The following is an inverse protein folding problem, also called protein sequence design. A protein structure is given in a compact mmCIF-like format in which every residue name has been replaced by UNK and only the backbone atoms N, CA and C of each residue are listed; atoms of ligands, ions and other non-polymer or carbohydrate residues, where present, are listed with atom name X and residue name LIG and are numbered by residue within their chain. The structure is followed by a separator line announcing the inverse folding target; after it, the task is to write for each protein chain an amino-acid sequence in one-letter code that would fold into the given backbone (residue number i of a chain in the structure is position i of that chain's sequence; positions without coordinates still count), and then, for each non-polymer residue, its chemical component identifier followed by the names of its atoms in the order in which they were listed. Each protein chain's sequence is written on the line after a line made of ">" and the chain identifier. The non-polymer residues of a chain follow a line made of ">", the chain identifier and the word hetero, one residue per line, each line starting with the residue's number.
data_IF_984825555900
#
_entry.id   IF_984825555900
#
_cell.length_a   1.000
_cell.length_b   1.000
_cell.length_c   1.000
_cell.angle_alpha   90.00
_cell.angle_beta   90.00
_cell.angle_gamma   90.00
#
_symmetry.space_group_name_H-M   'P 1'
#
loop_
_entity.id
_entity.type
_entity.pdbx_description
1 polymer ?
#
# COMPACT_ATOMS: atom_id res chain seq x y z
N UNK A 1 34.99 -24.35 18.64
CA UNK A 1 35.00 -24.22 17.35
C UNK A 1 34.83 -24.99 15.90
N UNK A 2 34.81 -26.11 15.89
CA UNK A 2 34.12 -27.01 14.96
C UNK A 2 32.88 -26.91 14.44
N UNK A 3 32.09 -26.52 15.88
CA UNK A 3 30.49 -26.29 15.42
C UNK A 3 30.46 -24.68 15.17
N UNK A 4 31.22 -23.58 14.98
CA UNK A 4 30.73 -22.54 14.40
C UNK A 4 31.02 -22.08 13.26
N UNK A 5 32.39 -22.63 12.88
CA UNK A 5 33.02 -23.20 11.65
C UNK A 5 31.96 -23.91 10.51
N UNK A 6 31.11 -24.64 11.47
CA UNK A 6 29.97 -24.83 10.46
C UNK A 6 28.81 -24.67 9.75
N UNK A 7 28.65 -23.35 11.24
CA UNK A 7 27.45 -22.72 11.18
C UNK A 7 27.37 -21.94 9.85
N UNK A 8 28.89 -21.36 9.76
CA UNK A 8 28.53 -20.16 8.85
C UNK A 8 29.20 -20.63 7.45
N UNK A 9 29.73 -22.36 7.26
CA UNK A 9 29.77 -22.95 5.96
C UNK A 9 27.97 -22.89 5.77
N UNK A 10 27.08 -23.71 6.98
CA UNK A 10 25.93 -23.47 6.34
C UNK A 10 24.82 -22.33 5.87
N UNK A 11 25.42 -21.47 6.59
CA UNK A 11 24.76 -20.16 6.07
C UNK A 11 24.97 -19.77 4.82
N UNK A 12 26.05 -19.34 4.36
CA UNK A 12 27.09 -19.18 2.89
C UNK A 12 26.36 -20.36 1.83
N UNK A 13 26.22 -21.47 2.09
CA UNK A 13 25.37 -22.88 1.01
C UNK A 13 23.67 -22.41 1.52
N UNK A 14 23.72 -22.04 2.47
CA UNK A 14 22.20 -21.39 2.26
C UNK A 14 21.87 -20.27 1.51
N UNK A 15 22.24 -19.49 1.66
CA UNK A 15 22.70 -18.22 0.75
C UNK A 15 22.64 -18.46 -0.76
N UNK A 16 23.93 -19.39 -1.14
CA UNK A 16 24.04 -19.82 -2.10
C UNK A 16 22.89 -20.28 -3.19
N UNK A 17 22.01 -21.02 -2.18
CA UNK A 17 21.42 -21.72 -2.43
C UNK A 17 19.70 -20.86 -2.71
N UNK A 18 19.03 -20.40 -1.58
CA UNK A 18 18.86 -18.58 -1.82
C UNK A 18 18.53 -18.04 -3.11
N UNK A 19 19.92 -17.40 -3.54
CA UNK A 19 20.24 -16.55 -4.76
C UNK A 19 19.93 -17.78 -6.17
N UNK A 20 20.23 -19.07 -6.22
CA UNK A 20 19.85 -19.62 -7.29
C UNK A 20 18.39 -20.32 -7.12
N UNK A 21 17.81 -19.76 -6.48
CA UNK A 21 16.41 -20.17 -6.17
C UNK A 21 15.89 -21.51 -5.86
N UNK A 22 16.64 -22.16 -5.33
CA UNK A 22 16.79 -23.24 -4.66
C UNK A 22 16.05 -23.26 -3.48
N UNK A 23 15.06 -22.78 -3.22
CA UNK A 23 14.29 -22.57 -1.89
C UNK A 23 14.47 -23.66 -0.71
N UNK A 24 14.18 -25.30 -1.07
CA UNK A 24 14.01 -26.26 -0.52
C UNK A 24 15.88 -26.68 -0.15
N UNK A 25 16.52 -26.16 -0.53
CA UNK A 25 17.85 -26.78 -0.32
C UNK A 25 18.55 -25.94 0.60
N UNK A 26 17.91 -24.34 0.37
CA UNK A 26 18.36 -23.39 1.01
C UNK A 26 17.61 -23.52 2.89
N UNK A 27 16.50 -23.43 2.26
CA UNK A 27 15.88 -23.83 4.13
C UNK A 27 16.57 -25.41 4.84
N UNK A 28 17.27 -26.34 4.33
CA UNK A 28 17.39 -27.47 4.67
C UNK A 28 19.13 -26.98 5.02
N UNK A 29 20.13 -26.35 4.60
CA UNK A 29 20.81 -25.29 4.91
C UNK A 29 20.59 -24.89 6.15
N UNK A 30 19.95 -23.78 6.64
CA UNK A 30 19.28 -23.07 7.56
C UNK A 30 18.80 -24.28 8.47
N UNK A 31 18.33 -25.31 8.69
CA UNK A 31 18.17 -26.21 9.46
C UNK A 31 19.36 -26.50 9.71
N UNK A 32 20.15 -27.17 8.85
CA UNK A 32 21.47 -27.62 9.60
C UNK A 32 22.23 -26.63 10.32
N UNK A 33 22.38 -25.27 9.93
CA UNK A 33 22.92 -24.28 11.12
C UNK A 33 22.14 -24.36 12.30
N UNK A 34 20.78 -24.06 11.83
CA UNK A 34 20.20 -24.17 13.80
C UNK A 34 20.53 -25.48 14.61
N UNK A 35 20.85 -26.72 13.99
CA UNK A 35 21.58 -27.79 14.36
C UNK A 35 22.71 -27.43 15.18
N UNK A 36 23.98 -27.11 14.58
CA UNK A 36 25.34 -26.24 15.16
C UNK A 36 24.63 -25.32 16.00
N UNK A 37 24.04 -24.18 16.11
CA UNK A 37 23.69 -22.89 16.65
C UNK A 37 22.11 -22.62 16.79
N UNK A 38 21.83 -23.27 18.12
CA UNK A 38 20.01 -23.21 17.58
C UNK A 38 19.78 -21.53 18.25
N UNK A 39 20.41 -20.88 18.34
CA UNK A 39 20.17 -19.11 19.03
C UNK A 39 21.30 -18.21 17.89
N UNK A 40 21.11 -19.50 16.60
CA UNK A 40 21.91 -18.13 15.24
C UNK A 40 20.15 -17.20 14.68
N UNK A 41 20.97 -15.36 14.77
CA UNK A 41 19.70 -14.64 14.55
C UNK A 41 19.83 -15.17 13.03
N UNK A 42 21.05 -15.22 11.93
CA UNK A 42 20.99 -14.92 10.65
C UNK A 42 20.51 -16.25 10.03
N UNK A 43 20.58 -17.33 10.89
CA UNK A 43 19.48 -18.41 10.20
C UNK A 43 17.94 -18.57 10.95
N UNK A 44 17.49 -17.58 11.61
CA UNK A 44 16.43 -17.72 11.81
C UNK A 44 15.69 -16.12 10.96
N UNK A 45 16.50 -15.31 10.40
CA UNK A 45 16.21 -14.17 9.52
C UNK A 45 16.20 -14.90 8.39
N UNK A 46 17.25 -15.44 7.77
CA UNK A 46 16.76 -16.03 6.18
C UNK A 46 16.36 -17.28 6.27
N UNK A 47 15.37 -17.94 7.73
CA UNK A 47 14.29 -18.72 7.22
C UNK A 47 13.20 -17.51 7.04
N UNK A 48 12.90 -16.82 8.01
CA UNK A 48 11.98 -15.84 7.90
C UNK A 48 11.39 -15.20 6.42
N UNK A 49 12.89 -14.43 5.95
CA UNK A 49 12.72 -14.40 4.35
C UNK A 49 12.00 -15.11 3.40
N UNK A 50 12.64 -16.19 3.63
CA UNK A 50 11.90 -17.58 2.43
C UNK A 50 10.52 -17.93 3.05
N UNK A 51 10.34 -17.95 4.07
CA UNK A 51 9.14 -18.29 4.28
C UNK A 51 7.94 -16.93 4.13
N UNK A 52 8.48 -15.47 4.00
CA UNK A 52 7.44 -14.92 3.67
C UNK A 52 7.44 -14.80 1.87
N UNK A 53 8.58 -15.04 1.44
CA UNK A 53 8.67 -15.07 0.08
C UNK A 53 7.61 -16.34 -0.55
N UNK A 54 7.20 -16.79 0.33
CA UNK A 54 6.64 -18.52 -0.01
C UNK A 54 4.84 -18.02 0.41
N UNK A 55 4.92 -17.07 0.73
CA UNK A 55 3.38 -16.37 1.38
C UNK A 55 3.22 -17.07 3.14
N UNK A 56 4.10 -17.42 3.86
CA UNK A 56 3.80 -18.03 5.44
C UNK A 56 3.81 -17.03 6.72
N UNK A 57 2.94 -16.16 6.04
CA UNK A 57 3.23 -14.79 6.71
C UNK A 57 3.38 -15.35 8.57
N UNK A 58 2.20 -15.63 8.77
CA UNK A 58 2.58 -16.23 10.25
C UNK A 58 4.33 -16.61 11.04
N UNK A 59 3.96 -17.52 9.65
CA UNK A 59 5.64 -18.08 10.40
C UNK A 59 7.25 -17.63 10.16
N UNK A 60 7.00 -16.96 8.80
CA UNK A 60 8.12 -15.54 8.56
C UNK A 60 7.90 -14.71 9.92
N UNK A 61 7.05 -13.78 10.66
CA UNK A 61 7.16 -13.26 11.76
C UNK A 61 7.43 -14.14 12.52
N UNK A 62 6.96 -15.51 12.78
CA UNK A 62 7.85 -16.02 14.28
C UNK A 62 9.30 -16.41 14.27
N UNK A 63 9.63 -16.31 12.81
CA UNK A 63 10.97 -16.94 12.80
C UNK A 63 12.00 -15.55 13.13
N UNK A 64 11.56 -14.21 12.67
CA UNK A 64 12.34 -12.71 12.70
C UNK A 64 11.70 -12.62 14.25
N UNK A 65 10.72 -12.87 14.68
CA UNK A 65 10.72 -12.69 16.53
C UNK A 65 12.03 -13.57 17.41
N UNK A 66 12.00 -15.06 16.59
CA UNK A 66 12.69 -15.79 17.19
C UNK A 66 14.66 -15.26 16.62
N UNK A 67 14.69 -14.28 15.47
CA UNK A 67 16.06 -13.70 15.55
C UNK A 67 15.89 -12.84 16.31
N UNK A 68 15.10 -11.87 16.70
CA UNK A 68 15.75 -10.20 17.75
C UNK A 68 15.30 -10.77 18.76
N UNK A 69 15.27 -12.71 19.48
CA UNK A 69 15.37 -12.73 20.85
C UNK A 69 16.23 -13.24 20.70
N UNK A 70 17.12 -14.10 19.66
CA UNK A 70 18.58 -14.77 19.68
C UNK A 70 19.31 -13.46 19.62
N UNK A 71 19.56 -12.84 19.28
CA UNK A 71 20.38 -11.76 19.15
C UNK A 71 19.56 -10.29 19.20
N UNK A 72 19.16 -9.47 19.74
CA UNK A 72 18.51 -8.40 19.92
C UNK A 72 19.27 -7.20 19.35
N UNK A 73 20.26 -7.27 19.05
CA UNK A 73 21.47 -6.51 18.28
C UNK A 73 21.25 -6.45 16.65
N UNK A 74 20.97 -7.64 16.80
CA UNK A 74 20.60 -8.04 15.07
C UNK A 74 19.51 -7.13 14.73
N UNK A 75 20.27 -6.17 13.14
CA UNK A 75 19.30 -5.56 13.00
C UNK A 75 18.28 -5.94 11.73
N UNK A 76 18.68 -6.65 10.79
CA UNK A 76 18.03 -7.11 9.79
C UNK A 76 16.46 -7.80 10.12
N UNK A 77 16.76 -8.67 11.24
CA UNK A 77 15.78 -9.03 12.15
C UNK A 77 14.47 -8.10 12.87
N UNK A 78 15.25 -6.97 13.22
CA UNK A 78 13.90 -6.71 13.57
C UNK A 78 13.25 -5.18 12.26
N UNK A 79 13.87 -4.78 11.02
CA UNK A 79 13.75 -4.33 9.76
C UNK A 79 12.66 -5.39 9.29
N UNK A 80 13.12 -6.56 8.77
CA UNK A 80 11.96 -7.39 8.36
C UNK A 80 11.07 -7.48 8.93
N UNK A 81 10.85 -7.81 10.21
CA UNK A 81 10.09 -7.57 10.97
C UNK A 81 8.80 -6.41 10.95
N UNK A 82 9.60 -5.13 10.85
CA UNK A 82 8.72 -3.91 11.13
C UNK A 82 7.79 -4.04 9.36
N UNK A 83 8.73 -4.31 8.46
CA UNK A 83 8.39 -4.31 7.11
C UNK A 83 7.00 -5.25 6.75
N UNK A 84 6.89 -6.67 7.58
CA UNK A 84 5.85 -7.25 7.37
C UNK A 84 4.86 -6.84 8.01
N UNK A 85 4.96 -6.25 9.52
CA UNK A 85 4.21 -6.21 10.16
C UNK A 85 3.42 -5.04 9.05
N UNK A 86 3.87 -4.02 8.40
CA UNK A 86 3.25 -3.02 7.41
C UNK A 86 2.84 -3.52 6.46
N UNK A 87 3.42 -4.59 5.52
CA UNK A 87 3.03 -5.19 4.57
C UNK A 87 2.32 -6.20 3.98
N UNK A 88 2.22 -6.85 5.20
CA UNK A 88 1.47 -8.37 5.20
C UNK A 88 0.10 -8.52 6.04
N UNK A 89 0.50 -7.77 7.27
CA UNK A 89 -0.31 -7.78 8.41
C UNK A 89 -1.45 -6.49 8.87
N UNK A 90 -0.61 -5.56 8.61
CA UNK A 90 -1.48 -4.48 8.58
C UNK A 90 -1.37 -3.88 10.05
N UNK A 91 -0.12 -4.62 10.71
CA UNK A 91 -0.14 -3.87 12.07
C UNK A 91 0.81 -2.56 12.05
N UNK A 92 -0.29 -1.65 11.95
CA UNK A 92 0.90 -0.42 11.21
C UNK A 92 1.27 0.42 12.96
N UNK A 93 0.01 0.17 14.15
CA UNK A 93 0.54 0.87 15.24
C UNK A 93 1.49 0.04 16.22
N UNK A 94 2.05 -1.56 16.19
CA UNK A 94 3.11 -1.96 16.36
C UNK A 94 4.15 -1.96 15.46
N UNK A 95 4.55 -1.99 14.09
CA UNK A 95 5.16 -1.27 13.56
C UNK A 95 5.88 -0.06 13.84
N UNK A 96 5.09 0.89 14.12
CA UNK A 96 5.33 2.17 15.28
C UNK A 96 5.72 2.15 15.92
N UNK A 97 5.53 1.62 16.95
CA UNK A 97 6.12 1.33 18.26
C UNK A 97 7.68 0.75 18.15
N UNK A 98 7.69 -0.16 17.14
CA UNK A 98 8.71 -1.09 16.83
C UNK A 98 9.74 0.07 16.68
N UNK A 99 9.38 0.77 15.41
CA UNK A 99 10.35 1.86 15.14
C UNK A 99 11.04 2.78 15.59
N UNK A 100 10.39 3.58 16.56
CA UNK A 100 9.94 4.48 17.96
C UNK A 100 11.06 3.70 19.32
N UNK A 101 11.06 2.33 19.27
CA UNK A 101 12.29 1.70 20.41
C UNK A 101 13.87 1.83 19.79
N UNK A 102 13.68 1.50 18.24
CA UNK A 102 14.94 1.42 17.66
C UNK A 102 15.55 2.83 17.77
N UNK A 103 14.45 3.81 17.21
CA UNK A 103 15.37 5.07 17.22
C UNK A 103 15.51 5.85 18.44
N UNK A 104 14.75 5.14 19.29
CA UNK A 104 15.61 5.76 21.22
C UNK A 104 16.66 5.71 21.65
N UNK A 105 17.57 4.62 20.95
CA UNK A 105 18.81 4.70 21.06
C UNK A 105 18.75 3.97 22.46
N UNK A 106 17.61 3.33 22.74
CA UNK A 106 18.59 2.17 23.93
C UNK A 106 19.17 1.49 23.64
N UNK A 107 20.20 1.18 24.86
CA UNK A 107 21.35 0.32 24.81
C UNK A 107 21.35 -1.60 24.45
N UNK A 108 20.56 -1.68 24.92
CA UNK A 108 19.56 -2.72 24.75
C UNK A 108 19.15 -3.62 23.01
N UNK A 109 19.03 -2.59 22.74
CA UNK A 109 19.09 -2.06 20.82
C UNK A 109 20.29 -2.24 19.88
N UNK A 110 20.20 -2.49 18.98
CA UNK A 110 21.14 -1.69 17.90
C UNK A 110 21.47 -0.67 17.83
N UNK A 111 22.72 0.00 17.42
CA UNK A 111 22.86 1.52 17.08
C UNK A 111 23.02 1.39 15.99
N UNK A 112 22.16 2.61 15.62
CA UNK A 112 21.94 2.65 13.93
C UNK A 112 22.65 3.65 13.29
N UNK A 113 23.18 3.40 12.30
CA UNK A 113 24.03 4.82 11.62
C UNK A 113 22.78 5.54 10.63
N UNK A 114 23.52 6.62 10.40
CA UNK A 114 22.49 7.44 9.32
C UNK A 114 21.57 6.48 8.33
N UNK A 115 22.05 5.54 7.73
CA UNK A 115 21.80 4.81 6.68
C UNK A 115 20.53 4.06 7.37
N UNK A 116 20.52 3.56 8.38
CA UNK A 116 19.41 2.20 8.76
C UNK A 116 18.86 3.42 9.89
N UNK A 117 19.24 4.66 10.11
CA UNK A 117 17.83 5.60 11.04
C UNK A 117 17.52 5.98 9.89
N UNK A 118 17.51 6.12 8.32
CA UNK A 118 17.18 6.32 7.36
C UNK A 118 15.89 5.34 6.99
N UNK A 119 16.05 4.24 7.20
CA UNK A 119 15.32 3.25 6.68
C UNK A 119 14.29 2.90 7.97
N UNK A 120 14.63 2.99 8.99
CA UNK A 120 13.91 3.04 10.13
C UNK A 120 12.64 4.03 10.08
N UNK A 121 13.32 5.49 9.84
CA UNK A 121 12.14 6.64 9.44
C UNK A 121 11.18 6.30 8.05
N UNK A 122 12.00 5.95 7.33
CA UNK A 122 11.19 5.43 6.04
C UNK A 122 10.37 4.63 6.22
N UNK A 123 10.24 3.29 6.99
CA UNK A 123 9.24 2.26 7.69
C UNK A 123 8.16 2.60 8.59
N UNK A 124 8.74 3.81 9.39
CA UNK A 124 7.75 4.23 10.13
C UNK A 124 6.90 5.27 9.64
N UNK A 125 7.52 5.94 8.45
CA UNK A 125 6.77 6.28 7.74
C UNK A 125 5.81 6.30 6.68
N UNK A 126 5.44 4.71 6.07
CA UNK A 126 5.00 3.61 5.47
C UNK A 126 3.52 3.66 6.41
N UNK A 127 3.99 2.98 7.55
CA UNK A 127 2.81 2.51 8.36
C UNK A 127 2.02 4.14 8.69
N UNK A 128 2.29 5.37 8.97
CA UNK A 128 1.80 6.39 9.06
C UNK A 128 1.03 6.64 7.79
N UNK A 129 1.25 6.22 6.88
CA UNK A 129 0.61 6.79 5.39
C UNK A 129 -0.82 5.49 5.46
N UNK A 130 -0.47 4.68 5.68
CA UNK A 130 -1.71 3.31 5.62
C UNK A 130 -2.80 3.54 7.07
N UNK A 131 -2.23 4.21 7.62
CA UNK A 131 -3.00 5.00 8.62
C UNK A 131 -3.81 6.15 8.17
N UNK A 132 -3.64 6.61 7.33
CA UNK A 132 -3.61 8.17 6.69
C UNK A 132 -3.07 9.33 7.52
N UNK A 133 -2.25 9.39 8.58
CA UNK A 133 -1.58 10.72 8.44
C UNK A 133 -0.63 10.90 7.76
N UNK A 134 -0.99 11.02 6.20
CA UNK A 134 -0.53 12.02 5.36
C UNK A 134 0.10 12.52 5.33
N UNK A 135 0.78 13.92 6.54
CA UNK A 135 1.38 15.07 7.10
C UNK A 135 2.37 14.42 7.95
N UNK A 136 2.15 13.13 8.89
CA UNK A 136 3.29 13.03 9.84
C UNK A 136 3.87 11.80 8.83
N UNK A 137 3.72 10.99 7.89
CA UNK A 137 4.13 10.52 7.18
C UNK A 137 5.29 11.58 5.87
N UNK A 138 4.73 12.45 5.75
CA UNK A 138 5.54 13.74 4.68
C UNK A 138 6.75 14.16 5.42
N UNK A 139 6.04 13.90 6.89
CA UNK A 139 7.53 14.66 7.78
C UNK A 139 9.04 13.61 8.23
N UNK A 140 8.35 11.94 8.19
CA UNK A 140 9.18 10.95 8.42
C UNK A 140 9.94 10.72 6.92
N UNK A 141 9.38 10.46 5.88
CA UNK A 141 9.96 10.43 4.69
C UNK A 141 11.31 11.47 4.29
N UNK A 142 10.95 12.96 5.05
CA UNK A 142 11.75 13.64 4.65
C UNK A 142 13.10 14.19 6.01
N UNK A 143 12.75 12.70 6.70
CA UNK A 143 13.46 12.91 7.89
C UNK A 143 14.24 11.58 7.66
N UNK A 144 13.77 10.79 6.83
CA UNK A 144 14.57 9.15 6.17
C UNK A 144 15.63 10.23 4.98
N UNK A 145 15.07 11.01 4.09
CA UNK A 145 15.96 11.32 2.89
C UNK A 145 17.15 12.40 3.50
N UNK A 146 17.07 12.82 4.64
CA UNK A 146 17.70 13.97 5.49
C UNK A 146 18.98 13.03 6.20
N UNK A 147 18.82 11.67 6.70
CA UNK A 147 19.67 11.10 7.26
C UNK A 147 20.53 9.86 6.59
N UNK A 148 19.76 9.15 6.08
CA UNK A 148 19.93 8.01 4.96
C UNK A 148 20.72 8.39 3.60
N UNK A 149 19.94 9.55 2.96
CA UNK A 149 20.31 10.25 1.84
C UNK A 149 19.63 9.95 1.12
N UNK A 150 19.92 10.56 -0.43
CA UNK A 150 19.14 10.65 -1.37
C UNK A 150 18.91 9.60 -2.36
N UNK A 151 18.32 8.45 -1.74
CA UNK A 151 17.44 7.30 -1.71
C UNK A 151 16.23 7.35 -3.09
N UNK A 152 16.80 6.95 -3.97
CA UNK A 152 15.11 6.78 -4.89
C UNK A 152 14.25 6.25 -4.40
N UNK A 153 13.68 4.82 -3.30
CA UNK A 153 12.57 4.39 -3.16
C UNK A 153 11.95 5.53 -1.77
N UNK A 154 12.85 6.22 -1.45
CA UNK A 154 12.05 7.41 0.00
C UNK A 154 11.81 8.58 -1.10
N UNK A 155 12.24 8.94 -2.34
CA UNK A 155 11.54 9.79 -2.73
C UNK A 155 10.66 9.64 -3.52
N UNK A 156 10.51 8.86 -4.41
CA UNK A 156 9.41 8.13 -5.03
C UNK A 156 8.10 8.03 -3.95
N UNK A 157 8.43 7.76 -2.45
CA UNK A 157 7.21 7.54 -1.85
C UNK A 157 6.91 9.15 -1.24
N UNK A 158 7.94 10.06 -1.33
CA UNK A 158 7.75 11.40 -0.90
C UNK A 158 6.67 11.94 -1.55
N UNK A 159 6.90 11.76 -3.57
CA UNK A 159 5.91 11.97 -4.33
C UNK A 159 4.99 11.29 -4.27
N UNK A 160 4.38 10.39 -3.76
CA UNK A 160 3.43 9.29 -3.43
C UNK A 160 2.39 10.06 -1.98
N UNK A 161 3.20 10.52 -1.11
CA UNK A 161 2.30 11.51 -0.05
C UNK A 161 2.17 12.32 -0.69
N UNK A 162 2.96 13.14 -1.14
CA UNK A 162 1.85 14.69 -1.95
C UNK A 162 1.35 14.48 -3.28
N UNK A 163 0.95 13.48 -3.80
CA UNK A 163 0.17 13.04 -4.82
C UNK A 163 -1.73 12.74 -3.96
N UNK A 164 -1.64 11.45 -2.91
CA UNK A 164 -2.38 11.99 -1.77
C UNK A 164 -2.81 12.81 -1.10
N UNK A 165 -1.89 14.00 -1.06
CA UNK A 165 -1.96 15.13 -0.40
C UNK A 165 -2.29 16.50 -1.67
N UNK A 166 -2.71 16.19 -2.22
CA UNK A 166 -2.86 16.64 -3.87
C UNK A 166 -2.48 17.59 -4.22
N UNK A 167 -1.23 17.54 -4.02
CA UNK A 167 0.15 18.61 -4.13
C UNK A 167 0.58 18.14 -5.75
N UNK A 168 0.53 17.92 -6.71
CA UNK A 168 0.72 17.22 -7.72
C UNK A 168 1.91 17.92 -7.87
N UNK A 169 1.89 19.00 -8.26
CA UNK A 169 3.18 19.88 -8.90
C UNK A 169 4.67 19.42 -7.78
N UNK A 170 4.42 19.26 -6.68
CA UNK A 170 5.87 19.20 -6.13
C UNK A 170 5.96 17.32 -5.80
N UNK A 171 4.69 16.97 -6.47
CA UNK A 171 4.69 15.34 -6.45
C UNK A 171 5.47 14.44 -7.67
N UNK A 172 5.80 15.68 -8.64
CA UNK A 172 6.05 15.55 -10.06
C UNK A 172 7.25 15.24 -10.10
N UNK A 173 7.53 16.49 -9.18
CA UNK A 173 9.33 16.54 -9.40
C UNK A 173 9.96 15.73 -8.79
N UNK A 174 9.49 15.52 -7.33
CA UNK A 174 9.82 14.10 -6.62
C UNK A 174 10.11 12.68 -7.77
N UNK A 175 8.83 12.58 -7.78
CA UNK A 175 9.24 11.28 -8.74
C UNK A 175 9.64 11.38 -9.82
N UNK A 176 9.96 12.69 -10.93
CA UNK A 176 10.83 12.90 -12.04
C UNK A 176 12.10 12.45 -11.41
N UNK A 177 12.70 12.90 -10.27
CA UNK A 177 13.93 12.45 -9.29
C UNK A 177 13.66 11.37 -9.24
N UNK A 178 12.93 10.61 -8.41
CA UNK A 178 13.26 9.50 -7.82
C UNK A 178 13.33 8.27 -9.54
N UNK A 179 12.67 8.64 -10.71
CA UNK A 179 12.77 7.62 -11.67
C UNK A 179 14.09 8.30 -12.17
N UNK A 180 14.98 9.35 -12.37
CA UNK A 180 16.21 9.77 -12.69
C UNK A 180 17.12 8.68 -12.05
N UNK A 181 16.89 8.59 -10.68
CA UNK A 181 17.85 7.65 -9.51
C UNK A 181 17.74 6.61 -9.18
N UNK A 182 16.51 6.06 -9.90
CA UNK A 182 15.98 3.98 -10.28
C UNK A 182 15.02 3.94 -11.31
N UNK A 183 15.53 4.46 -12.73
CA UNK A 183 14.63 4.12 -14.17
C UNK A 183 14.10 2.56 -14.23
N UNK A 184 14.23 1.81 -13.18
CA UNK A 184 13.77 0.43 -13.29
C UNK A 184 13.13 0.19 -12.07
N UNK A 185 12.36 1.02 -11.30
CA UNK A 185 11.18 1.41 -10.05
C UNK A 185 10.34 1.40 -10.84
N UNK A 186 9.63 0.01 -11.31
CA UNK A 186 7.79 0.19 -11.64
C UNK A 186 7.32 1.01 -11.00
N UNK A 187 7.63 1.14 -9.60
CA UNK A 187 6.85 1.94 -8.35
C UNK A 187 6.80 3.11 -9.21
N UNK A 188 7.89 3.78 -9.28
CA UNK A 188 8.16 5.14 -9.03
C UNK A 188 7.44 5.26 -10.10
N UNK A 189 7.55 4.84 -11.63
CA UNK A 189 6.79 4.94 -12.57
C UNK A 189 5.78 5.16 -12.63
N UNK A 190 5.01 4.36 -11.84
CA UNK A 190 3.50 4.19 -12.02
C UNK A 190 3.21 5.44 -11.31
N UNK A 191 3.47 5.66 -10.12
CA UNK A 191 3.35 6.78 -9.52
C UNK A 191 3.37 8.07 -10.24
N UNK A 192 4.71 8.28 -11.21
CA UNK A 192 4.58 9.25 -11.52
C UNK A 192 3.47 9.59 -13.19
N UNK A 193 3.30 8.13 -13.40
CA UNK A 193 2.31 8.48 -14.36
C UNK A 193 0.70 8.54 -14.14
N UNK A 194 0.24 8.43 -12.54
CA UNK A 194 -0.48 8.53 -12.09
C UNK A 194 -0.38 10.63 -11.87
N UNK A 195 0.39 10.95 -11.26
CA UNK A 195 0.40 12.47 -11.41
C UNK A 195 0.41 13.13 -12.58
N UNK A 196 1.51 12.61 -13.98
CA UNK A 196 1.24 13.13 -14.84
C UNK A 196 -0.38 12.96 -15.43
N UNK A 197 -1.00 11.99 -15.62
CA UNK A 197 -2.25 12.37 -15.85
C UNK A 197 -2.86 13.31 -15.22
N UNK A 198 -2.88 13.67 -13.36
CA UNK A 198 -3.31 14.40 -12.73
C UNK A 198 -3.46 15.81 -13.53
N UNK A 199 -2.03 15.71 -13.98
CA UNK A 199 -2.02 17.79 -14.58
C UNK A 199 -2.23 17.31 -15.99
N UNK A 200 -2.78 16.93 -16.61
CA UNK A 200 -3.29 16.44 -18.10
C UNK A 200 -2.03 16.39 -18.95
N UNK A 201 -1.18 15.97 -18.46
CA UNK A 201 -0.01 15.31 -19.66
C UNK A 201 -0.65 13.78 -19.72
N UNK A 202 -1.44 13.51 -20.57
CA UNK A 202 -1.88 12.40 -21.39
C UNK A 202 -1.02 11.57 -22.04
N UNK A 203 -0.16 11.71 -22.74
CA UNK A 203 1.14 11.13 -23.68
C UNK A 203 2.09 10.38 -22.51
N UNK A 204 2.37 11.54 -22.06
CA UNK A 204 3.59 11.17 -20.72
C UNK A 204 2.76 10.15 -19.61
N UNK A 205 1.55 10.47 -19.23
CA UNK A 205 1.21 9.45 -18.22
C UNK A 205 1.08 7.54 -19.04
N UNK A 206 0.50 8.11 -20.12
CA UNK A 206 0.66 6.55 -21.05
C UNK A 206 1.81 6.01 -21.49
N UNK A 207 2.76 6.89 -21.58
CA UNK A 207 4.05 6.05 -21.20
C UNK A 207 4.67 5.49 -20.12
N UNK A 208 3.96 6.72 -19.30
CA UNK A 208 4.80 5.95 -18.00
C UNK A 208 4.06 4.85 -17.51
N UNK A 209 2.92 4.60 -17.49
CA UNK A 209 1.84 3.31 -17.22
C UNK A 209 2.65 2.34 -17.92
N UNK A 210 2.99 2.59 -18.97
CA UNK A 210 3.59 1.38 -20.20
C UNK A 210 4.67 0.88 -19.95
N UNK A 211 5.46 1.92 -19.22
CA UNK A 211 6.84 1.49 -18.79
C UNK A 211 7.03 0.13 -17.36
N UNK A 212 5.79 1.19 -16.66
CA UNK A 212 5.44 0.36 -15.16
C UNK A 212 5.19 -1.11 -15.50
N UNK A 213 4.37 -1.19 -16.49
CA UNK A 213 3.94 -2.42 -16.97
C UNK A 213 4.44 -3.51 -17.56
N UNK A 214 6.28 -2.47 -18.29
CA UNK A 214 6.76 -3.46 -19.04
C UNK A 214 7.68 -4.04 -17.95
N UNK A 215 8.22 -3.26 -16.69
CA UNK A 215 8.88 -3.47 -15.58
C UNK A 215 8.05 -4.54 -14.84
N UNK A 216 7.13 -4.30 -14.31
CA UNK A 216 6.10 -5.43 -13.93
C UNK A 216 4.93 -5.27 -14.28
N UNK A 217 4.70 -6.31 -14.78
CA UNK A 217 3.19 -6.52 -15.46
C UNK A 217 1.91 -6.88 -14.36
N UNK A 218 2.62 -7.70 -13.84
CA UNK A 218 1.39 -8.47 -12.50
C UNK A 218 0.55 -7.41 -11.54
N UNK A 219 1.88 -6.68 -11.09
CA UNK A 219 1.67 -5.70 -10.16
C UNK A 219 0.83 -4.25 -10.72
N UNK A 220 1.60 -4.08 -11.89
CA UNK A 220 1.01 -2.80 -12.74
C UNK A 220 0.41 -3.45 -13.95
N UNK A 221 -0.90 -3.61 -13.91
CA UNK A 221 -1.47 -4.09 -15.36
C UNK A 221 -1.64 -2.32 -15.99
N UNK A 222 -2.56 -2.83 -17.47
CA UNK A 222 -2.82 -1.26 -17.91
C UNK A 222 -3.99 -1.00 -17.82
N UNK A 223 -3.97 0.22 -18.13
CA UNK A 223 -5.77 0.33 -17.43
C UNK A 223 -6.55 -0.21 -18.83
N UNK A 224 -8.23 -0.43 -18.82
CA UNK A 224 -9.20 -0.59 -19.52
C UNK A 224 -9.49 0.24 -19.93
N UNK A 225 -9.24 1.06 -20.78
CA UNK A 225 -10.19 2.52 -21.30
C UNK A 225 -11.35 2.39 -22.07
N UNK A 226 -12.71 2.73 -21.53
CA UNK A 226 -13.75 2.77 -21.63
C UNK A 226 -14.20 3.95 -22.33
N UNK A 227 -14.88 3.97 -23.34
CA UNK A 227 -15.78 5.41 -23.83
C UNK A 227 -16.87 5.92 -22.67
N UNK A 228 -17.18 7.26 -22.83
CA UNK A 228 -17.83 7.92 -21.88
C UNK A 228 -19.12 7.21 -21.82
N UNK A 229 -19.86 7.30 -23.51
CA UNK A 229 -21.01 6.46 -23.35
C UNK A 229 -21.03 5.14 -22.37
N UNK A 230 -20.54 4.56 -23.15
CA UNK A 230 -19.73 3.09 -23.23
C UNK A 230 -19.95 2.67 -21.01
N UNK A 231 -19.22 3.35 -20.43
CA UNK A 231 -18.54 3.44 -19.12
C UNK A 231 -20.32 4.09 -18.45
N UNK A 232 -20.91 5.16 -18.65
CA UNK A 232 -22.33 5.75 -18.39
C UNK A 232 -23.19 4.19 -18.20
N UNK A 233 -23.52 3.20 -19.48
CA UNK A 233 -24.05 2.20 -19.53
C UNK A 233 -23.92 0.92 -18.66
N UNK A 234 -22.64 1.05 -18.39
CA UNK A 234 -22.23 -0.05 -17.52
C UNK A 234 -22.34 0.60 -16.15
N UNK A 235 -22.03 1.13 -15.87
CA UNK A 235 -22.89 1.95 -14.81
C UNK A 235 -23.84 2.12 -14.23
N UNK A 236 -25.06 2.52 -14.94
CA UNK A 236 -26.06 2.06 -14.87
C UNK A 236 -26.93 0.95 -14.93
N UNK A 237 -26.14 -0.26 -15.54
CA UNK A 237 -26.41 -1.48 -15.61
C UNK A 237 -26.18 -2.10 -14.33
N UNK A 238 -24.59 -1.58 -13.75
CA UNK A 238 -24.11 -2.05 -12.20
C UNK A 238 -25.13 -1.83 -11.03
N UNK A 239 -25.84 -0.40 -10.96
CA UNK A 239 -26.87 0.18 -10.32
C UNK A 239 -28.13 -0.97 -9.87
N UNK A 240 -28.60 -1.28 -11.74
CA UNK A 240 -30.00 -1.54 -11.70
C UNK A 240 -29.71 -3.25 -11.08
N UNK A 241 -28.13 -3.75 -10.41
CA UNK A 241 -27.92 -4.80 -10.91
C UNK A 241 -27.92 -5.29 -9.00
N UNK A 242 -27.32 -3.98 -8.52
CA UNK A 242 -27.46 -4.09 -6.67
C UNK A 242 -28.62 -4.36 -6.03
N UNK A 243 -27.75 -5.35 -4.73
CA UNK A 243 -29.09 -5.78 -4.03
C UNK A 243 -30.62 -4.81 -3.67
N UNK A 244 -31.64 -5.53 -3.26
CA UNK A 244 -32.73 -4.40 -3.26
C UNK A 244 -32.41 -3.63 -2.27
N UNK A 245 -31.62 -4.20 -0.75
CA UNK A 245 -31.27 -3.34 0.46
C UNK A 245 -30.63 -1.61 0.08
N UNK A 246 -29.83 -1.76 -1.12
CA UNK A 246 -29.06 -0.60 -1.37
C UNK A 246 -29.75 -0.08 -2.31
N UNK A 247 -30.02 -0.66 -4.06
CA UNK A 247 -31.08 -0.24 -4.95
C UNK A 247 -31.75 1.25 -4.16
N UNK A 248 -32.41 0.48 -2.94
CA UNK A 248 -33.70 1.41 -2.80
C UNK A 248 -33.12 3.03 -2.17
N UNK A 249 -31.55 3.01 -2.09
CA UNK A 249 -30.48 4.21 -1.67
C UNK A 249 -30.26 5.28 -3.10
N UNK A 250 -30.43 4.59 -3.98
CA UNK A 250 -29.63 4.75 -5.79
C UNK A 250 -30.65 5.03 -6.13
N UNK A 251 -31.82 4.53 -6.65
CA UNK A 251 -32.59 4.18 -7.42
C UNK A 251 -33.47 5.31 -8.19
N UNK A 252 -33.47 6.84 -7.47
CA UNK A 252 -33.64 7.83 -7.38
C UNK A 252 -32.54 8.74 -7.28
N UNK A 253 -31.19 8.27 -7.22
CA UNK A 253 -30.16 9.80 -7.25
C UNK A 253 -29.48 9.66 -8.14
N UNK A 254 -29.36 11.14 -8.82
CA UNK A 254 -28.20 11.39 -9.81
C UNK A 254 -26.63 10.59 -9.67
N UNK A 255 -26.59 9.52 -10.88
CA UNK A 255 -25.14 9.24 -10.55
C UNK A 255 -24.26 10.14 -11.82
N UNK A 256 -23.38 11.06 -11.14
CA UNK A 256 -22.84 11.83 -12.33
C UNK A 256 -21.14 10.35 -12.33
N UNK A 257 -20.36 10.88 -13.44
CA UNK A 257 -19.47 10.25 -14.00
C UNK A 257 -18.38 11.82 -14.06
N UNK A 258 -17.26 11.64 -13.72
CA UNK A 258 -16.09 12.06 -13.81
C UNK A 258 -14.89 11.68 -13.78
N UNK A 259 -13.59 11.96 -14.30
CA UNK A 259 -12.64 11.12 -14.33
C UNK A 259 -11.86 10.95 -13.39
N UNK A 260 -11.79 12.50 -12.38
CA UNK A 260 -11.12 12.25 -11.27
C UNK A 260 -12.21 13.05 -10.23
N UNK A 261 -11.70 13.00 -9.09
CA UNK A 261 -12.08 13.45 -7.55
C UNK A 261 -11.67 15.42 -8.37
N UNK A 262 -12.24 15.84 -7.52
CA UNK A 262 -12.03 17.48 -7.83
C UNK A 262 -10.99 17.84 -6.50
N UNK A 263 -9.83 18.89 -6.80
CA UNK A 263 -8.90 19.46 -6.42
C UNK A 263 -9.54 19.97 -4.54
N UNK A 264 -10.69 20.78 -5.08
CA UNK A 264 -11.64 20.86 -3.93
C UNK A 264 -11.88 19.34 -3.02
N UNK A 265 -12.37 18.30 -3.23
CA UNK A 265 -12.99 17.09 -2.52
C UNK A 265 -11.27 16.27 -2.30
N UNK A 266 -10.07 16.86 -2.83
CA UNK A 266 -9.22 16.05 -2.17
C UNK A 266 -8.11 17.04 -0.88
N UNK A 267 -8.35 18.23 -1.54
CA UNK A 267 -7.44 18.97 -0.51
C UNK A 267 -8.28 19.23 0.88
N UNK A 268 -9.96 19.68 0.71
CA UNK A 268 -10.90 19.97 1.70
C UNK A 268 -11.26 19.08 2.41
N UNK A 269 -11.58 17.91 1.84
CA UNK A 269 -12.43 17.16 2.28
C UNK A 269 -11.54 15.85 2.87
N UNK A 270 -10.33 16.05 2.21
CA UNK A 270 -9.49 14.94 2.60
C UNK A 270 -9.41 13.46 1.81
N UNK A 271 -10.07 13.34 0.60
CA UNK A 271 -10.35 12.30 -0.37
C UNK A 271 -9.41 12.04 -0.71
N UNK A 272 -8.49 10.54 -1.06
CA UNK A 272 -7.64 10.16 -2.08
C UNK A 272 -8.14 10.78 -3.44
N UNK A 273 -7.16 11.26 -3.93
CA UNK A 273 -7.26 11.34 -5.11
C UNK A 273 -7.65 10.02 -6.77
N UNK A 274 -7.02 8.94 -5.74
CA UNK A 274 -7.47 7.45 -6.29
C UNK A 274 -8.71 6.73 -5.67
N UNK A 275 -9.34 7.59 -5.02
CA UNK A 275 -10.98 6.95 -4.39
C UNK A 275 -11.99 6.58 -5.84
N UNK A 276 -12.64 5.54 -5.87
CA UNK A 276 -13.15 5.28 -7.09
C UNK A 276 -14.60 5.51 -7.57
N UNK A 277 -15.05 6.05 -6.10
CA UNK A 277 -16.92 6.67 -6.49
C UNK A 277 -16.84 7.23 -4.53
N UNK A 278 -17.76 7.71 -4.78
CA UNK A 278 -18.69 8.92 -3.59
C UNK A 278 -20.15 8.21 -3.18
N UNK A 279 -20.60 8.62 -1.98
CA UNK A 279 -21.98 8.81 -2.01
C UNK A 279 -22.13 10.42 -1.33
N UNK A 280 -22.40 11.48 -1.78
CA UNK A 280 -22.38 12.13 -0.85
C UNK A 280 -24.57 12.65 -0.93
N UNK A 281 -24.45 12.60 0.52
CA UNK A 281 -25.61 12.53 1.02
C UNK A 281 -25.75 13.00 3.05
N UNK A 282 -26.80 13.79 3.12
CA UNK A 282 -27.00 14.19 4.29
C UNK A 282 -27.10 13.08 5.72
N UNK A 283 -26.64 12.72 6.20
CA UNK A 283 -26.70 11.58 7.54
C UNK A 283 -28.12 11.44 8.27
N UNK A 284 -28.51 10.09 8.31
CA UNK A 284 -30.03 9.87 8.73
C UNK A 284 -29.71 10.25 10.21
N UNK A 285 -28.65 10.30 11.03
CA UNK A 285 -28.10 10.45 12.54
C UNK A 285 -28.73 12.18 12.73
N UNK A 286 -28.82 13.52 12.06
CA UNK A 286 -29.09 14.30 12.21
C UNK A 286 -30.11 15.52 11.41
N UNK A 287 -31.02 13.75 11.35
CA UNK A 287 -32.16 14.39 10.81
C UNK A 287 -33.48 14.99 12.22
N UNK A 288 -33.14 15.61 13.08
CA UNK A 288 -34.49 16.29 14.21
C UNK A 288 -35.10 16.93 12.91
N UNK A 289 -36.21 16.25 12.90
CA UNK A 289 -37.89 16.67 13.09
C UNK A 289 -38.50 17.65 11.50
N UNK A 290 -37.56 17.90 10.72
CA UNK A 290 -37.86 18.16 9.35
C UNK A 290 -37.67 17.63 8.02
N UNK A 291 -38.14 16.89 7.17
CA UNK A 291 -38.46 16.72 6.21
C UNK A 291 -37.36 17.44 5.10
N UNK A 292 -36.35 16.89 4.77
CA UNK A 292 -35.45 17.81 4.16
C UNK A 292 -34.94 16.99 3.19
N UNK A 293 -34.78 17.51 1.75
CA UNK A 293 -35.35 16.36 0.51
C UNK A 293 -34.53 15.53 0.14
N UNK A 294 -34.49 14.70 -0.35
CA UNK A 294 -33.64 13.50 -0.81
C UNK A 294 -32.61 13.98 -2.09
N UNK A 295 -32.97 15.37 -2.51
CA UNK A 295 -33.11 16.27 -3.83
C UNK A 295 -31.13 16.91 -3.94
N UNK A 296 -30.55 16.47 -2.83
CA UNK A 296 -29.29 16.67 -3.07
C UNK A 296 -28.31 15.14 -2.81
N UNK A 297 -28.98 14.49 -2.64
CA UNK A 297 -28.01 12.64 -2.64
C UNK A 297 -27.34 12.88 -4.26
N UNK A 298 -26.24 12.06 -3.92
CA UNK A 298 -25.05 11.90 -5.73
C UNK A 298 -24.39 10.98 -5.16
N UNK A 299 -24.41 9.85 -6.33
CA UNK A 299 -23.45 9.00 -6.13
C UNK A 299 -22.27 9.93 -7.48
N UNK A 300 -21.30 9.63 -7.00
CA UNK A 300 -20.21 10.46 -7.92
C UNK A 300 -18.85 8.76 -7.97
N UNK A 301 -18.68 8.86 -9.94
CA UNK A 301 -18.03 7.69 -10.17
C UNK A 301 -17.03 8.31 -10.29
N UNK A 302 -15.89 7.78 -10.19
CA UNK A 302 -14.49 8.14 -10.92
C UNK A 302 -14.05 7.88 -12.11
N UNK A 303 -13.86 7.67 -13.41
CA UNK A 303 -13.88 6.69 -14.50
C UNK A 303 -12.65 6.61 -14.43
N UNK A 304 -11.41 7.23 -14.71
CA UNK A 304 -10.46 7.00 -14.97
C UNK A 304 -9.85 6.12 -13.33
N UNK A 305 -10.24 6.14 -12.27
CA UNK A 305 -9.50 5.19 -11.12
C UNK A 305 -10.36 3.81 -11.47
N UNK A 306 -11.44 3.71 -11.77
CA UNK A 306 -12.54 2.39 -11.88
C UNK A 306 -11.45 1.89 -13.52
N UNK A 307 -10.89 2.70 -14.16
CA UNK A 307 -10.35 1.71 -14.80
C UNK A 307 -8.85 1.47 -14.99
N UNK A 308 -8.26 1.73 -14.25
CA UNK A 308 -7.23 1.86 -13.75
C UNK A 308 -7.36 -0.23 -12.79
N UNK A 309 -8.11 -0.41 -12.18
CA UNK A 309 -8.46 -1.47 -11.47
C UNK A 309 -9.13 -2.67 -11.87
N UNK A 310 -9.74 -2.02 -13.16
CA UNK A 310 -10.38 -2.95 -14.07
C UNK A 310 -10.62 -3.45 -15.21
N UNK A 311 -9.89 -4.98 -15.91
CA UNK A 311 -9.44 -5.40 -17.08
C UNK A 311 -10.06 -5.35 -18.05
N UNK A 312 -11.55 -5.94 -17.64
CA UNK A 312 -13.01 -6.30 -18.27
C UNK A 312 -13.57 -5.85 -17.86
N UNK A 313 -15.18 -5.75 -18.56
CA UNK A 313 -16.60 -4.73 -18.48
C UNK A 313 -17.35 -5.72 -17.31
N UNK A 314 -16.97 -7.03 -17.09
CA UNK A 314 -17.43 -7.61 -16.43
C UNK A 314 -16.74 -7.44 -14.89
N UNK A 315 -15.93 -7.00 -14.72
CA UNK A 315 -15.20 -6.36 -13.48
C UNK A 315 -15.29 -5.17 -12.99
N UNK A 316 -15.68 -4.68 -13.95
CA UNK A 316 -16.01 -3.04 -14.24
C UNK A 316 -17.26 -2.93 -13.24
N UNK A 317 -18.57 -3.76 -13.50
CA UNK A 317 -19.31 -3.81 -13.21
C UNK A 317 -19.45 -4.18 -11.85
N UNK A 318 -19.04 -5.01 -11.09
CA UNK A 318 -18.89 -6.01 -10.08
C UNK A 318 -17.70 -4.77 -9.14
N UNK A 319 -17.17 -4.12 -9.75
CA UNK A 319 -15.93 -2.71 -9.21
C UNK A 319 -17.25 -1.70 -8.67
N UNK A 320 -18.12 -1.23 -9.74
CA UNK A 320 -18.62 -0.07 -9.31
C UNK A 320 -19.63 -0.52 -8.16
N UNK A 321 -20.31 -2.03 -8.39
CA UNK A 321 -21.08 -2.53 -7.54
C UNK A 321 -20.60 -2.27 -5.82
N UNK A 322 -19.32 -2.82 -5.91
CA UNK A 322 -18.66 -2.99 -4.37
C UNK A 322 -18.46 -1.68 -3.94
N UNK A 323 -17.78 -0.84 -4.61
CA UNK A 323 -17.72 0.83 -4.61
C UNK A 323 -19.04 1.55 -3.82
N UNK A 324 -20.46 1.19 -4.84
CA UNK A 324 -21.71 1.91 -4.32
C UNK A 324 -21.87 1.04 -3.22
N UNK A 325 -21.72 -0.23 -2.62
CA UNK A 325 -22.05 -0.67 -1.34
C UNK A 325 -21.42 -0.34 -0.17
N UNK A 326 -20.14 -0.08 -0.40
CA UNK A 326 -19.29 0.36 1.08
C UNK A 326 -19.83 2.00 0.72
N UNK A 327 -19.99 2.68 0.08
CA UNK A 327 -20.15 4.44 0.14
C UNK A 327 -21.42 4.00 0.86
N UNK A 328 -22.43 3.52 0.48
CA UNK A 328 -24.03 3.71 0.92
C UNK A 328 -24.19 2.98 2.23
N UNK A 329 -22.98 1.90 2.56
CA UNK A 329 -22.84 1.29 3.94
C UNK A 329 -22.11 1.77 4.81
N UNK A 330 -21.22 3.39 4.90
CA UNK A 330 -20.52 4.16 5.28
C UNK A 330 -21.70 5.35 5.61
N UNK A 331 -22.21 5.50 4.57
CA UNK A 331 -23.78 6.43 4.86
C UNK A 331 -24.60 6.07 5.72
N UNK A 332 -24.72 4.92 6.03
CA UNK A 332 -25.75 3.87 7.09
C UNK A 332 -25.10 3.78 8.13
N UNK A 333 -23.76 4.36 8.22
CA UNK A 333 -23.07 4.65 9.60
C UNK A 333 -22.48 3.24 9.69
N UNK A 334 -22.19 2.65 9.28
CA UNK A 334 -21.54 0.58 9.53
C UNK A 334 -19.94 1.02 8.97
N UNK A 335 -19.51 0.54 9.99
CA UNK A 335 -17.70 0.39 10.11
C UNK A 335 -17.35 -0.68 9.30
N UNK A 336 -16.20 -0.64 8.66
CA UNK A 336 -15.17 -1.71 8.15
C UNK A 336 -15.52 -3.15 8.53
N UNK A 337 -15.49 -3.08 9.79
CA UNK A 337 -15.93 -4.78 10.30
C UNK A 337 -17.60 -5.13 9.87
N UNK A 338 -18.37 -4.36 10.19
CA UNK A 338 -19.41 -4.34 9.71
C UNK A 338 -19.82 -4.63 7.81
N UNK A 339 -19.27 -3.92 7.22
CA UNK A 339 -19.02 -4.25 5.75
C UNK A 339 -18.66 -5.46 5.49
N UNK A 340 -17.64 -6.04 5.89
CA UNK A 340 -17.16 -7.28 5.86
C UNK A 340 -17.73 -8.39 6.47
N UNK A 341 -18.69 -8.38 7.46
CA UNK A 341 -19.22 -9.34 7.74
C UNK A 341 -20.64 -9.20 7.05
N UNK A 342 -20.72 -8.46 6.38
CA UNK A 342 -22.59 -8.43 5.61
C UNK A 342 -22.20 -8.82 3.84
N UNK A 343 -20.73 -8.96 3.14
CA UNK A 343 -20.56 -9.06 1.88
C UNK A 343 -20.88 -7.48 1.46
N UNK A 344 -20.45 -6.20 1.89
CA UNK A 344 -20.92 -5.39 1.64
C UNK A 344 -19.43 -4.78 0.95
N UNK A 345 -18.46 -5.14 2.40
CA UNK A 345 -16.74 -5.13 1.40
C UNK A 345 -16.46 -5.59 0.17
#
# INVERSE_FOLDING_TARGET
>A
MKDKDRYWDCLDQAMEASHGGRTEEALAWLEEALKAHPGGAEAHNGRGEILWDEGKIEEALYQFELASMADPKFLTAHLNRAELLIEELGEFEQAIQQCDQLLSGSGELPRLDGATEGEVYYLKSKALFYLDDLPGSLFLVRRALQTGGDVAVYRAFEGQIEFELGQFGEARRHLDHAVALDPESSHAVYHLGLVLERLGHEEDARRAFQQAHALDSDHFPLPTAVAGDEFEQVAAEALADLPRSIREYVENVPCLVHDFPSEELVVDENVSPQILGLFIGVPRTEAAATAQARDMDQVILFKKNLEKVCRTRAELIEQIQITVKHEIGHYLGLDEDDLERLGLA
#
